data_IF_472625175149
#
_entry.id   IF_472625175149
#
_cell.length_a   1.000
_cell.length_b   1.000
_cell.length_c   1.000
_cell.angle_alpha   90.00
_cell.angle_beta   90.00
_cell.angle_gamma   90.00
#
_symmetry.space_group_name_H-M   'P 1'
#
loop_
_entity.id
_entity.type
_entity.pdbx_description
1 polymer ?
#
# COMPACT_ATOMS: atom_id res chain seq x y z
N UNK A 1 -14.95 13.40 49.94
CA UNK A 1 -14.82 12.41 49.53
C UNK A 1 -14.16 12.13 48.13
N UNK A 2 -13.33 11.14 48.09
CA UNK A 2 -12.64 10.88 46.71
C UNK A 2 -12.27 11.42 45.31
N UNK A 3 -11.43 11.67 44.56
CA UNK A 3 -9.95 11.43 44.86
C UNK A 3 -8.91 12.18 43.88
N UNK A 4 -7.54 12.62 44.23
CA UNK A 4 -6.67 13.24 44.39
C UNK A 4 -6.14 11.43 43.11
N UNK A 5 -5.69 11.87 41.82
CA UNK A 5 -4.69 11.46 41.15
C UNK A 5 -4.10 12.12 40.41
N UNK A 6 -2.70 12.50 41.18
CA UNK A 6 -1.62 12.53 40.36
C UNK A 6 -1.05 10.97 39.82
N UNK A 7 -0.78 11.44 38.70
CA UNK A 7 0.02 10.35 38.44
C UNK A 7 0.82 10.42 36.87
N UNK A 8 2.01 10.64 37.63
CA UNK A 8 3.51 10.60 36.55
C UNK A 8 3.65 9.94 35.63
N UNK A 9 3.87 10.30 34.07
CA UNK A 9 4.74 9.98 33.34
C UNK A 9 4.93 8.49 33.57
N UNK A 10 5.02 7.27 32.48
CA UNK A 10 6.72 8.02 31.39
C UNK A 10 6.19 7.34 29.63
N UNK A 11 7.68 7.31 29.32
CA UNK A 11 8.08 6.74 27.88
C UNK A 11 7.77 6.88 26.52
N UNK A 12 8.35 7.98 26.51
CA UNK A 12 8.55 7.96 24.44
C UNK A 12 9.44 6.61 24.77
N UNK A 13 8.55 5.76 23.64
CA UNK A 13 9.50 4.38 23.30
C UNK A 13 9.49 4.98 21.93
N UNK A 14 11.04 4.88 21.48
CA UNK A 14 10.99 4.54 20.16
C UNK A 14 10.57 3.54 19.75
N UNK A 15 9.75 3.66 18.47
CA UNK A 15 9.63 2.39 17.65
C UNK A 15 10.62 2.59 16.60
N UNK A 16 11.86 1.79 17.25
CA UNK A 16 12.77 1.56 15.96
C UNK A 16 12.33 0.77 14.90
N UNK A 17 13.01 1.59 13.97
CA UNK A 17 12.32 0.70 12.71
C UNK A 17 13.28 -0.32 12.77
N UNK A 18 13.22 -1.71 12.77
CA UNK A 18 13.75 -2.56 12.62
C UNK A 18 13.46 -2.75 11.00
N UNK A 19 14.95 -2.72 10.52
CA UNK A 19 15.61 -2.75 9.22
C UNK A 19 14.89 -4.54 9.42
N UNK A 20 14.23 -5.18 8.53
CA UNK A 20 14.53 -6.36 8.67
C UNK A 20 14.78 -6.92 6.90
N UNK A 21 16.33 -6.44 7.18
CA UNK A 21 16.82 -6.96 6.27
C UNK A 21 16.81 -8.53 6.13
N UNK A 22 15.30 -8.34 4.74
CA UNK A 22 15.48 -9.72 4.49
C UNK A 22 16.60 -10.27 3.91
N UNK A 23 17.18 -11.08 4.03
CA UNK A 23 18.40 -11.66 3.81
C UNK A 23 17.62 -12.81 2.43
N UNK A 24 17.55 -12.79 1.67
CA UNK A 24 18.04 -13.18 0.40
C UNK A 24 18.39 -14.38 0.42
N UNK A 25 17.94 -15.17 0.92
CA UNK A 25 18.09 -16.69 1.02
C UNK A 25 18.41 -17.26 -0.19
N UNK A 26 18.84 -16.90 -0.90
CA UNK A 26 19.45 -18.06 -2.28
C UNK A 26 20.14 -18.99 -1.52
N UNK A 27 19.85 -20.15 -0.99
CA UNK A 27 20.23 -21.47 -0.62
C UNK A 27 20.26 -21.97 -2.64
N UNK A 28 21.34 -21.67 -3.16
CA UNK A 28 21.37 -22.32 -4.72
C UNK A 28 22.09 -23.81 -3.83
N UNK A 29 21.00 -24.66 -3.68
CA UNK A 29 21.52 -26.42 -4.22
C UNK A 29 20.92 -26.77 -5.27
N UNK A 30 21.96 -26.67 -6.48
CA UNK A 30 21.69 -27.51 -7.32
C UNK A 30 22.65 -28.96 -7.32
N UNK A 31 21.45 -29.41 -6.73
CA UNK A 31 21.64 -31.36 -6.52
C UNK A 31 20.84 -31.42 -7.33
N UNK A 32 20.87 -32.39 -8.55
CA UNK A 32 20.27 -32.99 -9.50
C UNK A 32 18.60 -32.51 -9.65
N UNK A 33 18.59 -31.73 -9.91
CA UNK A 33 16.80 -32.08 -10.57
C UNK A 33 16.48 -33.27 -11.50
N UNK A 34 15.49 -34.04 -11.49
CA UNK A 34 15.02 -34.75 -12.40
C UNK A 34 14.45 -33.92 -13.99
N UNK A 35 15.28 -34.25 -14.89
CA UNK A 35 14.32 -33.90 -16.15
C UNK A 35 12.52 -33.00 -15.81
N UNK A 36 12.09 -33.60 -15.19
CA UNK A 36 10.91 -33.71 -14.96
C UNK A 36 10.45 -32.12 -14.42
N UNK A 37 11.57 -31.34 -13.95
CA UNK A 37 11.28 -29.98 -12.74
C UNK A 37 11.40 -28.32 -14.21
N UNK A 38 12.26 -29.62 -15.06
CA UNK A 38 12.36 -28.20 -15.89
C UNK A 38 10.84 -28.16 -16.88
N UNK A 39 10.34 -29.28 -17.20
CA UNK A 39 8.99 -29.68 -17.89
C UNK A 39 7.93 -28.77 -17.56
N UNK A 40 8.13 -28.56 -15.82
CA UNK A 40 7.03 -28.25 -15.51
C UNK A 40 6.94 -26.13 -15.43
N UNK A 41 8.05 -26.00 -15.25
CA UNK A 41 8.68 -24.93 -15.31
C UNK A 41 8.21 -24.31 -16.46
N UNK A 42 8.51 -25.06 -17.60
CA UNK A 42 8.07 -24.43 -18.86
C UNK A 42 6.75 -24.84 -19.30
N UNK A 43 5.89 -25.47 -18.96
CA UNK A 43 4.39 -25.22 -18.84
C UNK A 43 3.89 -24.61 -18.18
N UNK A 44 4.42 -23.57 -17.01
CA UNK A 44 4.36 -22.57 -16.28
C UNK A 44 3.97 -21.58 -16.95
N UNK A 45 5.19 -21.32 -18.33
CA UNK A 45 5.10 -20.16 -18.83
C UNK A 45 4.07 -20.56 -19.94
N UNK A 46 3.84 -21.47 -20.50
CA UNK A 46 2.62 -21.75 -21.38
C UNK A 46 1.17 -21.20 -20.44
N UNK A 47 0.16 -20.81 -20.78
CA UNK A 47 -0.79 -20.25 -20.75
C UNK A 47 -1.64 -21.51 -21.17
N UNK A 48 -2.60 -22.02 -19.34
CA UNK A 48 -3.81 -23.03 -19.66
C UNK A 48 -4.06 -23.42 -20.87
N UNK A 49 -4.35 -22.49 -22.17
CA UNK A 49 -5.18 -23.17 -23.44
C UNK A 49 -4.16 -23.84 -24.23
N UNK A 50 -2.61 -22.54 -23.96
CA UNK A 50 -1.36 -23.36 -25.00
C UNK A 50 -1.25 -24.96 -24.19
N UNK A 51 -1.36 -25.16 -23.25
CA UNK A 51 -0.88 -26.41 -22.69
C UNK A 51 -1.78 -27.18 -22.61
N UNK A 52 -2.95 -27.17 -22.67
CA UNK A 52 -4.16 -27.89 -23.13
C UNK A 52 -4.23 -28.85 -24.90
N UNK A 53 -4.04 -27.86 -25.60
CA UNK A 53 -3.77 -28.17 -26.89
C UNK A 53 -2.57 -28.93 -27.48
N UNK A 54 -1.35 -28.63 -26.73
CA UNK A 54 -0.34 -29.05 -26.78
C UNK A 54 -0.12 -30.41 -26.34
N UNK A 55 -0.94 -30.80 -25.03
CA UNK A 55 -1.44 -32.47 -24.79
C UNK A 55 -2.45 -33.01 -25.49
N UNK A 56 -3.28 -32.42 -26.14
CA UNK A 56 -3.99 -32.87 -27.26
C UNK A 56 -3.22 -33.74 -28.41
N UNK A 57 -2.31 -32.40 -29.02
CA UNK A 57 -1.46 -32.80 -30.57
C UNK A 57 -0.23 -34.21 -29.61
N UNK A 58 0.20 -34.03 -28.59
CA UNK A 58 0.90 -35.03 -28.12
C UNK A 58 0.32 -36.56 -27.79
N UNK A 59 -1.16 -36.57 -28.28
CA UNK A 59 -1.74 -37.74 -27.48
C UNK A 59 -2.05 -38.22 -26.21
N UNK A 60 -1.61 -37.25 -25.52
CA UNK A 60 -1.61 -37.22 -23.81
C UNK A 60 -3.16 -37.17 -23.89
N UNK A 61 -4.20 -36.59 -24.58
CA UNK A 61 -5.37 -35.93 -24.15
C UNK A 61 -6.27 -36.45 -25.08
N UNK A 62 -7.43 -36.79 -25.32
CA UNK A 62 -8.43 -36.63 -25.99
C UNK A 62 -9.40 -35.27 -26.00
N UNK A 63 -8.96 -34.86 -27.48
CA UNK A 63 -9.93 -33.54 -27.65
C UNK A 63 -11.32 -33.44 -26.92
N UNK A 64 -11.64 -32.90 -26.31
CA UNK A 64 -12.92 -32.11 -25.28
C UNK A 64 -13.37 -31.54 -25.06
N UNK A 65 -14.67 -31.10 -25.60
CA UNK A 65 -15.16 -29.68 -26.14
C UNK A 65 -15.47 -28.56 -25.18
N UNK A 66 -15.36 -29.53 -23.26
CA UNK A 66 -15.86 -28.66 -22.28
C UNK A 66 -14.86 -28.28 -22.04
N UNK A 67 -13.49 -29.62 -21.96
CA UNK A 67 -12.50 -29.04 -21.41
C UNK A 67 -11.52 -27.57 -21.86
N UNK A 68 -11.71 -27.86 -23.44
CA UNK A 68 -11.26 -27.00 -24.05
C UNK A 68 -11.75 -25.54 -23.66
N UNK A 69 -13.00 -25.36 -23.45
CA UNK A 69 -13.62 -24.17 -22.86
C UNK A 69 -13.47 -23.43 -21.42
N UNK A 70 -13.04 -24.62 -20.69
CA UNK A 70 -12.45 -24.52 -19.32
C UNK A 70 -10.90 -23.47 -19.60
N UNK A 71 -9.88 -24.28 -20.43
CA UNK A 71 -8.76 -23.75 -21.08
C UNK A 71 -8.88 -22.40 -21.42
N UNK A 72 -9.96 -21.60 -22.07
CA UNK A 72 -9.78 -20.86 -22.80
C UNK A 72 -10.47 -20.04 -21.73
N UNK A 73 -11.44 -19.99 -20.74
CA UNK A 73 -11.81 -19.54 -19.68
C UNK A 73 -10.48 -18.90 -18.59
N UNK A 74 -9.93 -20.19 -18.11
CA UNK A 74 -8.59 -20.17 -17.24
C UNK A 74 -7.34 -19.00 -17.57
N UNK A 75 -7.39 -19.37 -18.88
CA UNK A 75 -6.62 -18.29 -19.68
C UNK A 75 -7.30 -16.92 -19.53
N UNK A 76 -8.47 -16.73 -20.00
CA UNK A 76 -8.85 -14.91 -19.78
C UNK A 76 -8.47 -14.57 -18.28
N UNK A 77 -9.05 -15.57 -17.06
CA UNK A 77 -8.64 -15.32 -15.61
C UNK A 77 -7.55 -15.21 -15.38
N UNK A 78 -5.96 -15.61 -16.03
CA UNK A 78 -5.06 -15.65 -15.48
C UNK A 78 -4.64 -13.76 -16.22
N UNK A 79 -4.98 -13.93 -17.67
CA UNK A 79 -4.93 -12.38 -18.01
C UNK A 79 -5.48 -11.13 -17.45
N UNK A 80 -6.16 -11.58 -16.73
CA UNK A 80 -6.92 -10.16 -16.07
C UNK A 80 -6.44 -10.02 -14.59
N UNK A 81 -6.09 -11.42 -13.54
CA UNK A 81 -5.43 -11.51 -12.79
C UNK A 81 -3.83 -10.58 -12.94
N UNK A 82 -3.16 -10.61 -14.05
CA UNK A 82 -1.85 -10.34 -14.65
C UNK A 82 -2.26 -8.81 -14.62
N UNK A 83 -2.86 -8.36 -14.74
CA UNK A 83 -3.69 -7.00 -15.58
C UNK A 83 -3.93 -6.10 -13.80
N UNK A 84 -4.91 -7.15 -13.25
CA UNK A 84 -4.40 -6.65 -11.79
C UNK A 84 -3.62 -6.37 -10.63
N UNK A 85 -2.72 -7.12 -10.94
CA UNK A 85 -1.60 -7.00 -10.02
C UNK A 85 -0.65 -5.98 -10.10
N UNK A 86 -0.99 -5.59 -11.60
CA UNK A 86 0.10 -4.19 -12.24
C UNK A 86 -0.80 -2.72 -11.68
N UNK A 87 -2.07 -3.45 -11.99
CA UNK A 87 -3.32 -1.83 -11.31
C UNK A 87 -2.92 -1.81 -9.94
N UNK A 88 -2.63 -2.85 -9.27
CA UNK A 88 -2.27 -2.64 -7.56
C UNK A 88 -0.88 -2.13 -7.37
N UNK A 89 -0.18 -2.45 -7.91
CA UNK A 89 1.31 -2.08 -7.46
C UNK A 89 1.34 -0.35 -8.17
N UNK A 90 0.50 -0.12 -9.27
CA UNK A 90 0.52 1.39 -9.42
C UNK A 90 -0.49 2.20 -8.68
N UNK A 91 -1.45 1.31 -8.28
CA UNK A 91 -2.05 2.10 -6.94
C UNK A 91 -1.52 2.92 -5.27
N UNK A 92 -0.38 1.54 -5.48
CA UNK A 92 0.12 2.23 -4.13
C UNK A 92 1.06 2.92 -4.64
N UNK A 93 1.94 3.23 -5.77
CA UNK A 93 2.78 3.85 -6.19
C UNK A 93 2.02 5.36 -5.93
N UNK A 94 1.00 5.56 -6.33
CA UNK A 94 0.41 6.60 -6.76
C UNK A 94 -0.66 6.61 -4.79
N UNK A 95 -0.96 6.37 -4.43
CA UNK A 95 -1.39 6.70 -2.89
C UNK A 95 0.07 7.06 -2.27
N UNK A 96 0.95 6.44 -1.99
CA UNK A 96 2.72 6.93 -1.14
C UNK A 96 2.81 8.37 -1.75
N UNK A 97 2.85 8.71 -3.01
CA UNK A 97 3.43 9.84 -3.73
C UNK A 97 1.74 10.79 -3.07
N UNK A 98 0.34 10.85 -2.98
CA UNK A 98 -0.47 11.36 -2.49
C UNK A 98 -0.32 11.44 -1.10
N UNK A 99 0.14 10.90 -0.53
CA UNK A 99 0.46 10.71 1.38
C UNK A 99 1.41 11.81 1.25
N UNK A 100 2.79 11.40 0.77
CA UNK A 100 3.70 12.40 0.92
C UNK A 100 3.76 14.08 0.59
N UNK A 101 3.10 13.98 -0.72
CA UNK A 101 2.45 15.24 -1.15
C UNK A 101 1.71 16.11 0.08
N UNK A 102 0.57 15.44 0.41
CA UNK A 102 -0.61 15.88 1.80
C UNK A 102 0.40 15.98 2.81
N UNK A 103 1.56 15.53 3.31
CA UNK A 103 2.35 15.51 4.72
C UNK A 103 3.27 16.61 4.31
N UNK A 104 4.02 16.93 3.24
CA UNK A 104 4.71 18.25 2.46
C UNK A 104 3.79 19.51 2.55
N UNK A 105 2.53 19.25 2.24
CA UNK A 105 1.65 20.57 1.89
C UNK A 105 1.34 20.78 3.53
N UNK A 106 1.20 19.45 4.50
CA UNK A 106 1.01 20.02 6.07
C UNK A 106 2.06 20.36 6.98
N UNK A 107 3.25 20.42 6.72
CA UNK A 107 4.44 21.01 7.06
C UNK A 107 4.76 21.94 6.77
N UNK A 108 4.17 22.24 4.98
CA UNK A 108 4.22 23.76 4.74
C UNK A 108 3.15 24.84 5.49
N UNK A 109 2.24 24.56 5.66
CA UNK A 109 1.62 25.15 6.30
C UNK A 109 1.66 25.87 7.75
N UNK A 110 2.30 24.51 8.49
CA UNK A 110 3.28 24.45 10.37
C UNK A 110 4.29 25.44 10.26
N UNK A 111 5.32 25.60 8.74
CA UNK A 111 6.74 26.54 8.93
C UNK A 111 5.97 27.78 8.71
N UNK A 112 5.08 28.16 7.89
CA UNK A 112 4.16 29.42 7.31
C UNK A 112 3.38 29.78 8.02
N UNK A 113 3.18 29.17 9.24
CA UNK A 113 2.55 29.60 9.97
C UNK A 113 3.10 29.93 11.66
N UNK A 114 4.65 28.97 11.53
CA UNK A 114 5.23 29.69 12.44
C UNK A 114 6.43 30.75 12.38
N UNK A 115 6.64 30.72 10.76
CA UNK A 115 7.34 31.91 10.38
C UNK A 115 6.75 33.50 10.27
N UNK A 116 5.15 33.29 10.36
CA UNK A 116 4.19 34.50 10.43
C UNK A 116 3.96 34.84 11.77
N UNK A 117 3.83 34.05 12.90
CA UNK A 117 4.09 34.40 14.52
C UNK A 117 5.57 34.74 14.78
N UNK A 118 7.08 34.46 14.04
CA UNK A 118 7.92 34.82 14.81
C UNK A 118 8.13 36.36 13.60
N UNK A 119 8.07 36.46 12.78
CA UNK A 119 8.00 37.89 12.24
C UNK A 119 7.27 38.94 12.68
N UNK A 120 6.28 38.28 13.21
CA UNK A 120 5.37 39.09 13.86
C UNK A 120 5.19 39.55 15.18
N UNK A 121 6.47 38.97 15.95
CA UNK A 121 7.33 39.34 16.93
C UNK A 121 6.10 39.43 18.22
N UNK A 122 5.15 38.59 18.02
CA UNK A 122 4.12 38.19 19.49
C UNK A 122 3.21 39.74 19.50
N UNK A 123 2.75 39.74 18.15
CA UNK A 123 1.84 41.11 18.22
C UNK A 123 0.24 40.90 17.94
N UNK A 124 -0.69 40.61 19.04
CA UNK A 124 -1.33 41.62 19.05
C UNK A 124 -2.60 41.78 17.98
N UNK A 125 -3.20 40.05 17.31
CA UNK A 125 -4.28 40.30 16.52
C UNK A 125 -5.20 39.39 16.83
N UNK A 126 -5.00 38.87 18.82
CA UNK A 126 -6.50 38.18 18.92
C UNK A 126 -7.51 38.97 19.54
N UNK A 127 -6.98 40.20 19.96
CA UNK A 127 -8.08 41.18 20.35
C UNK A 127 -9.09 41.52 19.52
N UNK A 128 -9.22 41.61 18.38
CA UNK A 128 -10.33 42.16 17.16
C UNK A 128 -11.03 41.12 17.43
N UNK A 129 -10.88 40.15 17.08
CA UNK A 129 -11.78 38.49 16.85
C UNK A 129 -12.49 37.93 17.98
N UNK A 130 -12.08 38.35 19.27
CA UNK A 130 -12.46 38.09 21.23
C UNK A 130 -13.73 39.24 20.73
N UNK A 131 -13.53 40.55 20.86
CA UNK A 131 -14.27 41.68 21.19
C UNK A 131 -15.45 41.51 20.03
N UNK A 132 -15.28 40.89 18.73
CA UNK A 132 -16.33 40.66 17.71
C UNK A 132 -17.55 39.93 18.47
N UNK A 133 -17.55 38.66 18.81
CA UNK A 133 -17.82 37.42 19.35
C UNK A 133 -18.58 38.28 20.95
N UNK A 134 -17.70 38.97 21.43
CA UNK A 134 -18.21 39.53 22.58
C UNK A 134 -19.57 40.24 22.72
N UNK A 135 -19.29 41.25 21.88
CA UNK A 135 -20.30 41.88 21.34
C UNK A 135 -22.01 41.51 20.20
N UNK A 136 -21.19 39.98 19.91
CA UNK A 136 -22.52 39.44 19.66
C UNK A 136 -23.38 38.69 20.83
N UNK A 137 -22.60 38.37 21.90
CA UNK A 137 -23.09 37.70 22.78
C UNK A 137 -24.17 38.25 24.15
N UNK A 138 -23.74 39.94 24.16
CA UNK A 138 -24.10 40.61 24.87
C UNK A 138 -25.48 40.93 24.18
N UNK A 139 -25.73 41.10 23.14
CA UNK A 139 -27.26 41.37 22.09
C UNK A 139 -28.15 40.23 22.69
N UNK A 140 -27.60 38.89 23.23
CA UNK A 140 -29.06 37.88 23.30
C UNK A 140 -29.14 37.91 24.76
N UNK A 141 -28.67 38.66 25.47
CA UNK A 141 -28.88 38.99 27.33
C UNK A 141 -29.83 39.84 27.47
#
# INVERSE_FOLDING_TARGET
MRRLFSLASPLRRIMAVRSSDVRRSTVRCLGGLPATMIDASERRRRGPLAMYRSMVEEGKLRHDVFQEKVAVELEDLVERLERYEKDMEEYHVKLANWEKRREEERRGILVKEADIKQRSGEASGVNSRRGFIEKIMRRRQ
#
